data_IF_668061920695
#
_entry.id   IF_668061920695
#
_cell.length_a   1.000
_cell.length_b   1.000
_cell.length_c   1.000
_cell.angle_alpha   90.00
_cell.angle_beta   90.00
_cell.angle_gamma   90.00
#
_symmetry.space_group_name_H-M   'P 1'
#
loop_
_entity.id
_entity.type
_entity.pdbx_description
1 polymer ?
#
# COMPACT_ATOMS: atom_id res chain seq x y z
N UNK A 1 -9.79 -3.94 -0.41
CA UNK A 1 -9.44 -2.59 -0.08
C UNK A 1 -9.63 -2.84 1.60
N UNK A 2 -10.34 -2.82 2.15
CA UNK A 2 -10.43 -2.93 3.33
C UNK A 2 -9.51 -3.63 4.04
N UNK A 3 -9.05 -5.10 3.95
CA UNK A 3 -7.94 -5.77 4.50
C UNK A 3 -6.49 -4.96 4.02
N UNK A 4 -6.64 -4.27 2.70
CA UNK A 4 -5.35 -3.47 3.14
C UNK A 4 -5.76 -2.34 4.14
N UNK A 5 -6.18 -1.53 4.17
CA UNK A 5 -6.45 -0.56 5.44
C UNK A 5 -5.92 -1.61 6.53
N UNK A 6 -6.62 -2.69 6.75
CA UNK A 6 -6.50 -3.20 8.46
C UNK A 6 -5.09 -3.36 8.12
N UNK A 7 -4.60 -4.11 7.64
CA UNK A 7 -3.12 -4.28 7.29
C UNK A 7 -2.38 -3.62 7.67
N UNK A 8 -2.55 -1.77 7.11
CA UNK A 8 -1.59 -0.87 7.00
C UNK A 8 -1.72 -0.35 8.57
N UNK A 9 -3.06 -0.46 9.35
CA UNK A 9 -3.37 -0.17 10.53
C UNK A 9 -2.13 -0.57 11.58
N UNK A 10 -2.65 -2.56 11.27
CA UNK A 10 -1.87 -3.80 12.37
C UNK A 10 -0.14 -3.35 12.11
N UNK A 11 0.04 -3.40 10.74
CA UNK A 11 1.45 -3.64 10.71
C UNK A 11 2.15 -2.52 10.39
N UNK A 12 1.84 -1.26 9.66
CA UNK A 12 2.39 0.10 9.89
C UNK A 12 2.27 0.83 10.71
N UNK A 13 1.12 0.54 11.45
CA UNK A 13 0.71 1.40 12.53
C UNK A 13 0.44 2.61 12.59
N UNK A 14 -0.46 2.72 11.12
CA UNK A 14 -1.32 4.20 10.84
C UNK A 14 -2.39 4.04 11.49
N UNK A 15 -2.90 5.09 11.64
CA UNK A 15 -4.22 4.94 11.91
C UNK A 15 -5.46 4.63 10.40
N UNK A 16 -6.75 4.31 10.62
CA UNK A 16 -7.59 3.98 9.71
C UNK A 16 -7.64 4.94 8.83
N UNK A 17 -8.09 6.13 9.17
CA UNK A 17 -8.22 7.44 8.21
C UNK A 17 -6.94 7.86 7.67
N UNK A 18 -6.00 7.68 7.83
CA UNK A 18 -4.45 7.82 7.17
C UNK A 18 -4.35 6.76 6.35
N UNK A 19 -4.79 5.25 6.46
CA UNK A 19 -4.65 4.13 5.84
C UNK A 19 -5.86 4.70 4.40
N UNK A 20 -6.73 5.46 4.89
CA UNK A 20 -8.01 5.48 3.72
C UNK A 20 -7.23 6.49 3.02
N UNK A 21 -6.78 7.51 3.30
CA UNK A 21 -6.01 8.60 2.33
C UNK A 21 -5.08 8.17 1.55
N UNK A 22 -4.09 6.81 2.32
CA UNK A 22 -2.61 7.06 1.36
C UNK A 22 -3.69 5.88 0.24
N UNK A 23 -4.59 4.68 0.44
CA UNK A 23 -5.26 4.58 -0.73
C UNK A 23 -5.70 4.83 -1.78
N UNK A 24 -6.62 6.11 -1.02
CA UNK A 24 -6.83 7.29 -2.17
C UNK A 24 -5.38 7.57 -2.92
N UNK A 25 -4.30 8.00 -2.25
CA UNK A 25 -3.30 8.89 -3.26
C UNK A 25 -3.04 7.51 -4.23
N UNK A 26 -2.75 6.17 -3.61
CA UNK A 26 -1.89 5.21 -4.19
C UNK A 26 -2.82 4.80 -5.72
N UNK A 27 -4.37 5.18 -5.19
CA UNK A 27 -5.04 4.78 -6.25
C UNK A 27 -5.33 6.12 -7.93
N UNK A 28 -5.21 7.31 -7.13
CA UNK A 28 -4.93 8.13 -8.12
C UNK A 28 -3.37 8.60 -8.74
N UNK A 29 -2.70 7.81 -7.80
CA UNK A 29 -1.20 8.18 -8.66
C UNK A 29 -0.60 6.38 -8.56
N UNK A 30 -2.18 5.62 -9.02
CA UNK A 30 -1.48 3.86 -9.09
C UNK A 30 0.05 3.69 -10.02
N UNK A 31 -0.53 4.49 -11.34
CA UNK A 31 0.68 4.04 -12.80
C UNK A 31 2.22 4.45 -11.80
N UNK A 32 2.06 5.98 -11.19
CA UNK A 32 3.57 6.44 -10.76
C UNK A 32 3.83 5.90 -9.72
N UNK A 33 3.16 5.48 -8.68
CA UNK A 33 3.19 4.65 -7.54
C UNK A 33 3.56 3.32 -7.52
N UNK A 34 3.50 2.42 -8.24
CA UNK A 34 3.77 1.09 -8.49
C UNK A 34 4.81 1.21 -9.87
N UNK A 35 5.17 2.23 -10.42
CA UNK A 35 6.56 2.49 -10.81
C UNK A 35 7.53 2.47 -9.79
N UNK A 36 6.95 3.33 -8.53
CA UNK A 36 8.27 3.97 -7.59
C UNK A 36 8.57 2.92 -6.86
N UNK A 37 7.57 1.46 -6.29
CA UNK A 37 7.36 0.77 -5.20
C UNK A 37 8.15 -0.54 -6.29
N UNK A 38 7.85 -0.51 -7.53
CA UNK A 38 8.32 -1.52 -8.51
C UNK A 38 10.12 -0.85 -8.31
N UNK A 39 10.52 0.21 -8.74
CA UNK A 39 11.89 0.56 -8.87
C UNK A 39 12.82 0.14 -7.12
N UNK A 40 11.91 0.76 -6.77
CA UNK A 40 12.34 0.83 -4.93
C UNK A 40 12.95 -0.09 -4.17
N UNK A 41 11.76 -1.30 -4.67
CA UNK A 41 12.29 -2.49 -3.97
C UNK A 41 11.72 -2.30 -2.75
N UNK A 42 10.89 -1.67 -2.68
CA UNK A 42 9.74 -1.49 -1.15
C UNK A 42 9.16 -2.63 -1.39
N UNK A 43 8.23 -3.23 -1.95
CA UNK A 43 7.51 -4.15 -2.61
C UNK A 43 7.62 -5.53 -1.50
N UNK A 44 8.96 -5.26 -1.47
CA UNK A 44 9.95 -6.75 -0.64
C UNK A 44 10.12 -5.90 0.80
N UNK A 45 10.30 -4.89 0.85
CA UNK A 45 10.11 -4.29 2.41
C UNK A 45 8.90 -4.01 3.08
N UNK A 46 7.69 -4.26 2.52
CA UNK A 46 6.39 -3.92 3.06
C UNK A 46 6.13 -5.05 4.13
N UNK A 47 5.77 -5.28 5.34
CA UNK A 47 5.05 -6.40 6.19
C UNK A 47 4.10 -6.83 5.83
N UNK A 48 4.39 -8.18 5.67
CA UNK A 48 2.90 -9.12 5.69
C UNK A 48 2.35 -9.14 4.68
N UNK A 49 3.63 -9.00 3.18
CA UNK A 49 2.43 -9.79 1.96
C UNK A 49 1.94 -8.04 1.44
N UNK A 50 2.25 -6.78 2.32
CA UNK A 50 0.98 -5.79 1.83
C UNK A 50 1.41 -5.42 0.10
N UNK A 51 3.08 -5.23 0.12
CA UNK A 51 3.64 -5.33 -1.43
C UNK A 51 3.09 -6.13 -2.41
N UNK A 52 2.89 -7.17 -1.79
CA UNK A 52 2.21 -8.50 -3.06
C UNK A 52 0.59 -7.79 -3.11
N UNK A 53 -0.08 -7.26 -1.85
CA UNK A 53 -1.48 -7.05 -2.32
C UNK A 53 -1.56 -5.75 -2.68
N UNK A 54 -0.86 -4.88 -3.09
CA UNK A 54 -0.93 -4.00 -3.79
C UNK A 54 -0.12 -3.83 -5.26
N UNK A 55 1.10 -4.70 -5.71
CA UNK A 55 1.00 -4.96 -6.51
C UNK A 55 0.01 -6.13 -7.42
N UNK A 56 -1.33 -6.44 -6.73
CA UNK A 56 -1.77 -7.38 -7.56
C UNK A 56 -3.69 -6.60 -7.53
N UNK A 57 -3.09 -5.09 -6.92
CA UNK A 57 -4.46 -4.56 -6.82
C UNK A 57 -4.61 -3.57 -8.21
N UNK A 58 -3.54 -3.04 -8.25
CA UNK A 58 -2.60 -2.86 -9.63
C UNK A 58 -2.14 -3.69 -11.31
#
# INVERSE_FOLDING_TARGET
>A
MDEFVNKMVEKVGIDKATAEKVIAFLKEHADDAVAYLQKSGMADKLPGGLGDKLGKLF
#
